data_IF_079434238150
#
_entry.id   IF_079434238150
#
_cell.length_a   1.000
_cell.length_b   1.000
_cell.length_c   1.000
_cell.angle_alpha   90.00
_cell.angle_beta   90.00
_cell.angle_gamma   90.00
#
_symmetry.space_group_name_H-M   'P 1'
#
loop_
_entity.id
_entity.type
_entity.pdbx_description
1 polymer ?
#
# COMPACT_ATOMS: atom_id res chain seq x y z
N UNK A 1 -8.71 3.88 22.87
CA UNK A 1 -8.72 5.05 22.14
C UNK A 1 -7.83 6.36 22.18
N UNK A 2 -7.25 6.41 23.39
CA UNK A 2 -6.20 7.63 23.64
C UNK A 2 -6.80 8.49 24.39
N UNK A 3 -8.39 8.56 24.66
CA UNK A 3 -9.05 9.95 24.85
C UNK A 3 -8.83 10.15 26.37
N UNK A 4 -8.90 9.29 27.44
CA UNK A 4 -8.79 9.37 28.79
C UNK A 4 -8.70 10.44 29.33
N UNK A 5 -7.80 11.54 29.01
CA UNK A 5 -7.25 12.75 30.07
C UNK A 5 -8.18 13.42 29.02
N UNK A 6 -9.08 13.81 28.35
CA UNK A 6 -10.04 14.64 27.68
C UNK A 6 -10.21 15.21 28.21
N UNK A 7 -10.66 16.63 28.52
CA UNK A 7 -11.72 17.18 29.52
C UNK A 7 -12.75 18.24 28.94
N UNK A 8 -12.16 18.38 27.78
CA UNK A 8 -13.00 19.24 26.74
C UNK A 8 -14.69 19.24 26.26
N UNK A 9 -15.03 19.67 26.08
CA UNK A 9 -16.44 19.10 25.46
C UNK A 9 -16.56 18.50 24.43
N UNK A 10 -17.36 17.39 23.85
CA UNK A 10 -16.93 16.90 22.85
C UNK A 10 -17.25 17.89 21.71
N UNK A 11 -17.78 19.24 21.30
CA UNK A 11 -18.26 19.87 20.71
C UNK A 11 -16.96 21.04 20.14
N UNK A 12 -15.93 20.58 20.93
CA UNK A 12 -14.20 21.20 20.73
C UNK A 12 -13.59 19.86 20.17
N UNK A 13 -13.46 19.02 20.34
CA UNK A 13 -13.02 18.02 19.60
C UNK A 13 -12.69 17.77 18.31
N UNK A 14 -11.44 17.80 18.13
CA UNK A 14 -10.76 17.55 16.68
C UNK A 14 -11.89 16.07 16.20
N UNK A 15 -11.66 16.28 14.57
CA UNK A 15 -12.38 15.48 13.64
C UNK A 15 -11.93 14.12 14.33
N UNK A 16 -10.43 13.84 14.34
CA UNK A 16 -9.82 12.65 14.58
C UNK A 16 -9.97 12.07 16.17
N UNK A 17 -10.46 13.19 17.06
CA UNK A 17 -11.01 12.92 18.34
C UNK A 17 -12.09 12.15 18.12
N UNK A 18 -13.12 12.78 17.58
CA UNK A 18 -14.79 12.86 17.10
C UNK A 18 -14.81 10.88 16.74
N UNK A 19 -13.88 10.71 15.75
CA UNK A 19 -13.80 9.39 15.01
C UNK A 19 -13.46 8.77 16.07
N UNK A 20 -12.25 8.85 17.13
CA UNK A 20 -11.56 7.93 18.09
C UNK A 20 -12.90 8.15 18.96
N UNK A 21 -13.33 8.38 19.05
CA UNK A 21 -14.98 8.45 20.35
C UNK A 21 -15.46 6.97 19.15
N UNK A 22 -16.02 8.17 18.35
CA UNK A 22 -17.21 6.96 17.88
C UNK A 22 -16.41 5.71 17.54
N UNK A 23 -15.28 5.11 17.35
CA UNK A 23 -15.04 4.19 17.60
C UNK A 23 -15.17 3.71 19.61
N UNK A 24 -14.60 4.27 19.94
CA UNK A 24 -14.77 3.72 21.34
C UNK A 24 -16.70 3.44 21.81
N UNK A 25 -17.29 4.20 21.10
CA UNK A 25 -18.61 4.15 21.57
C UNK A 25 -19.13 2.71 20.99
N UNK A 26 -19.12 2.45 19.36
CA UNK A 26 -19.30 1.05 19.04
C UNK A 26 -18.78 0.05 19.65
N UNK A 27 -17.73 0.06 20.60
CA UNK A 27 -16.70 -1.39 21.02
C UNK A 27 -17.50 -1.19 22.39
N UNK A 28 -18.04 -0.58 22.72
CA UNK A 28 -18.24 -0.46 24.54
C UNK A 28 -19.12 -1.59 24.86
N UNK A 29 -20.08 -2.38 23.81
CA UNK A 29 -20.78 -3.61 23.81
C UNK A 29 -19.91 -4.72 23.65
N UNK A 30 -18.69 -4.67 23.35
CA UNK A 30 -17.89 -5.64 22.89
C UNK A 30 -18.06 -6.35 21.82
N UNK A 31 -18.44 -6.30 20.35
CA UNK A 31 -19.39 -6.74 19.74
C UNK A 31 -18.21 -7.24 18.81
N UNK A 32 -19.07 -8.16 18.26
CA UNK A 32 -17.99 -9.77 16.92
C UNK A 32 -17.75 -9.03 16.29
N UNK A 33 -18.55 -7.92 15.80
CA UNK A 33 -17.93 -7.24 13.90
C UNK A 33 -18.64 -5.86 14.05
N UNK A 34 -17.24 -5.04 14.31
CA UNK A 34 -17.25 -3.67 13.95
C UNK A 34 -17.40 -3.26 12.34
N UNK A 35 -18.16 -2.34 11.78
CA UNK A 35 -18.20 -1.82 10.62
C UNK A 35 -18.07 -0.34 10.74
N UNK A 36 -17.40 0.13 9.73
CA UNK A 36 -16.49 1.74 9.97
C UNK A 36 -16.92 1.59 8.48
N UNK A 37 -17.62 2.70 8.29
CA UNK A 37 -17.36 3.60 6.97
C UNK A 37 -16.27 4.45 6.98
N UNK A 38 -15.37 4.76 5.99
CA UNK A 38 -14.76 5.79 5.80
C UNK A 38 -13.58 6.07 7.15
N UNK A 39 -12.58 4.93 7.91
CA UNK A 39 -12.56 5.70 9.42
C UNK A 39 -11.25 6.46 9.33
N UNK A 40 -10.67 6.65 8.41
CA UNK A 40 -9.37 7.52 8.25
C UNK A 40 -9.49 8.64 7.26
N UNK A 41 -11.17 9.11 6.38
CA UNK A 41 -10.94 9.74 5.46
C UNK A 41 -10.81 11.25 5.74
N UNK A 42 -10.19 12.06 5.71
CA UNK A 42 -10.08 13.84 6.12
C UNK A 42 -9.47 13.94 7.17
N UNK A 43 -8.37 12.86 7.81
CA UNK A 43 -7.60 13.15 8.61
C UNK A 43 -6.36 13.41 8.24
N UNK A 44 -5.10 14.21 9.43
CA UNK A 44 -3.97 14.68 8.75
C UNK A 44 -3.32 13.43 8.69
N UNK A 45 -1.78 12.91 8.54
CA UNK A 45 -1.36 11.93 8.67
C UNK A 45 -1.38 10.89 10.03
N UNK A 46 -0.87 12.09 11.11
CA UNK A 46 -0.91 11.48 12.50
C UNK A 46 -2.49 10.59 13.08
N UNK A 47 -3.41 11.69 13.03
CA UNK A 47 -5.20 11.02 13.01
C UNK A 47 -4.59 10.15 12.28
N UNK A 48 -4.95 9.91 11.26
CA UNK A 48 -4.90 8.48 10.54
C UNK A 48 -4.54 7.77 10.76
N UNK A 49 -2.70 7.88 11.39
CA UNK A 49 -2.06 6.64 11.74
C UNK A 49 -2.80 6.44 13.18
N UNK A 50 -3.02 6.88 13.85
CA UNK A 50 -3.48 6.71 15.30
C UNK A 50 -5.21 5.50 15.43
N UNK A 51 -5.86 5.85 14.07
CA UNK A 51 -6.99 4.92 13.67
C UNK A 51 -6.91 3.66 13.41
N UNK A 52 -5.61 3.78 12.38
CA UNK A 52 -5.17 2.51 12.56
C UNK A 52 -4.66 1.63 13.40
N UNK A 53 -3.87 2.24 13.92
CA UNK A 53 -3.16 1.61 14.69
C UNK A 53 -4.40 1.10 16.45
N UNK A 54 -5.80 1.51 16.42
CA UNK A 54 -6.87 1.30 17.27
C UNK A 54 -7.11 0.01 16.48
N UNK A 55 -7.19 0.25 14.65
CA UNK A 55 -8.25 -0.74 14.37
C UNK A 55 -7.69 -2.36 14.06
N UNK A 56 -5.92 -2.00 13.79
CA UNK A 56 -4.96 -3.29 14.26
C UNK A 56 -5.08 -3.94 15.74
N UNK A 57 -4.88 -3.05 16.49
CA UNK A 57 -5.72 -3.32 17.73
C UNK A 57 -6.50 -4.54 18.72
N UNK A 58 -7.65 -4.19 17.83
CA UNK A 58 -8.95 -4.59 17.87
C UNK A 58 -9.24 -5.85 16.91
N UNK A 59 -9.00 -6.36 16.41
CA UNK A 59 -8.48 -7.11 14.85
C UNK A 59 -8.47 -8.40 15.54
N UNK A 60 -7.97 -8.81 16.52
CA UNK A 60 -7.35 -10.00 17.58
C UNK A 60 -8.20 -10.02 18.47
N UNK A 61 -9.23 -9.25 18.74
CA UNK A 61 -10.53 -9.75 19.03
C UNK A 61 -11.70 -9.88 18.54
N UNK A 62 -12.30 -9.09 17.26
CA UNK A 62 -13.04 -9.47 16.50
C UNK A 62 -12.88 -8.97 14.95
N UNK A 63 -13.73 -9.35 13.98
CA UNK A 63 -13.88 -9.22 13.36
C UNK A 63 -13.90 -7.35 12.67
N UNK A 64 -12.85 -7.23 11.84
CA UNK A 64 -13.40 -5.73 11.81
C UNK A 64 -13.23 -5.54 10.24
N UNK A 65 -14.57 -4.90 9.71
CA UNK A 65 -14.59 -4.59 8.44
C UNK A 65 -14.82 -3.14 8.18
N UNK A 66 -14.10 -2.71 6.82
CA UNK A 66 -14.36 -1.07 7.06
C UNK A 66 -14.28 -0.89 5.18
N UNK A 67 -14.27 0.10 5.12
CA UNK A 67 -14.79 0.79 3.78
C UNK A 67 -13.09 2.22 3.52
N UNK A 68 -12.68 1.84 2.66
CA UNK A 68 -11.71 3.00 2.37
C UNK A 68 -11.35 3.16 0.73
N UNK A 69 -10.80 4.07 0.24
CA UNK A 69 -10.72 4.73 -1.28
C UNK A 69 -9.37 4.79 -1.18
N UNK A 70 -8.36 4.63 0.32
CA UNK A 70 -7.10 5.27 0.75
C UNK A 70 -6.41 4.10 0.63
N UNK A 71 -5.88 3.16 -0.27
CA UNK A 71 -5.50 1.56 -0.57
C UNK A 71 -4.23 1.17 0.72
N UNK A 72 -3.30 2.40 0.64
CA UNK A 72 -2.09 2.25 1.34
C UNK A 72 -2.75 2.11 3.16
N UNK A 73 -3.41 2.33 3.18
CA UNK A 73 -4.40 1.51 4.51
C UNK A 73 -4.97 0.21 4.65
N UNK A 74 -5.70 -0.18 3.32
CA UNK A 74 -5.62 -1.48 3.03
C UNK A 74 -4.11 -2.53 3.18
N UNK A 75 -3.03 -1.74 2.50
CA UNK A 75 -2.24 -2.61 2.31
C UNK A 75 -1.79 -2.97 4.37
N UNK A 76 -1.67 -1.43 4.51
CA UNK A 76 -1.50 -1.79 6.08
C UNK A 76 -1.99 -3.03 7.57
N UNK A 77 -3.39 -3.01 7.08
CA UNK A 77 -4.14 -3.42 8.10
C UNK A 77 -5.15 -4.67 7.83
N UNK A 78 -5.33 -4.94 6.26
CA UNK A 78 -6.23 -5.62 5.97
C UNK A 78 -5.18 -7.14 5.63
N UNK A 79 -6.25 -7.88 6.13
CA UNK A 79 -5.55 -9.63 5.42
C UNK A 79 -6.47 -9.97 4.41
N UNK A 80 -8.06 -9.83 4.55
CA UNK A 80 -8.92 -9.55 3.37
C UNK A 80 -9.48 -8.32 2.79
N UNK A 81 -9.28 -8.53 1.24
CA UNK A 81 -10.04 -7.47 0.68
C UNK A 81 -11.43 -7.91 0.18
N UNK A 82 -12.21 -6.31 -0.54
CA UNK A 82 -13.21 -6.82 -1.48
C UNK A 82 -13.23 -5.63 -2.65
N UNK A 83 -13.48 -5.27 -3.87
CA UNK A 83 -12.87 -4.15 -4.34
C UNK A 83 -14.26 -3.94 -5.26
N UNK A 84 -14.91 -2.85 -4.60
CA UNK A 84 -16.03 -2.26 -5.00
C UNK A 84 -16.31 -1.62 -6.21
N UNK A 85 -16.89 -1.95 -7.55
CA UNK A 85 -17.07 -1.20 -8.70
C UNK A 85 -18.58 -0.81 -9.04
N UNK A 86 -19.11 0.09 -9.29
CA UNK A 86 -20.53 0.47 -9.50
C UNK A 86 -21.24 -0.61 -9.01
N UNK A 87 -21.31 -0.66 -7.62
CA UNK A 87 -22.05 -1.53 -6.50
C UNK A 87 -21.97 -3.24 -6.94
N UNK A 88 -20.95 -3.85 -7.30
CA UNK A 88 -20.54 -5.01 -8.01
C UNK A 88 -18.82 -5.21 -7.25
N UNK A 89 -19.36 -6.71 -6.77
CA UNK A 89 -18.39 -7.02 -6.21
C UNK A 89 -17.08 -7.86 -7.40
N UNK A 90 -15.98 -7.00 -7.38
CA UNK A 90 -14.92 -7.50 -9.49
C UNK A 90 -14.13 -8.40 -8.50
N UNK A 91 -13.44 -8.42 -7.05
CA UNK A 91 -12.55 -9.08 -6.78
C UNK A 91 -12.63 -9.30 -5.01
N UNK A 92 -12.14 -10.11 -4.66
CA UNK A 92 -12.22 -10.32 -3.38
C UNK A 92 -11.10 -11.82 -2.83
N UNK A 93 -10.85 -11.37 -1.45
CA UNK A 93 -9.96 -12.87 -0.85
C UNK A 93 -8.64 -12.21 0.03
N UNK A 94 -8.05 -13.14 0.31
CA UNK A 94 -6.56 -12.47 1.03
C UNK A 94 -6.06 -11.39 0.28
N UNK A 95 -5.69 -10.50 0.52
CA UNK A 95 -4.52 -9.65 -0.05
C UNK A 95 -3.24 -10.51 -0.19
N UNK A 96 -2.62 -11.05 0.63
CA UNK A 96 -1.69 -11.78 -0.44
C UNK A 96 -1.90 -13.01 -1.51
N UNK A 97 -3.09 -13.25 -2.04
CA UNK A 97 -3.28 -13.63 -2.66
C UNK A 97 -3.74 -13.39 -4.14
N UNK A 98 -4.27 -11.95 -3.43
CA UNK A 98 -4.72 -10.89 -4.94
C UNK A 98 -3.44 -10.88 -5.27
N UNK A 99 -2.21 -10.17 -4.81
CA UNK A 99 -1.31 -9.71 -4.94
C UNK A 99 -0.54 -10.84 -5.37
N UNK A 100 -0.43 -12.01 -5.23
CA UNK A 100 0.73 -12.87 -5.40
C UNK A 100 0.22 -13.44 -7.24
N UNK A 101 -1.46 -13.12 -7.34
CA UNK A 101 -2.17 -13.74 -8.25
C UNK A 101 -2.00 -12.39 -9.87
N UNK A 102 -1.70 -11.65 -9.04
CA UNK A 102 -1.46 -10.27 -10.08
C UNK A 102 0.10 -10.08 -9.88
N UNK A 103 1.11 -10.51 -9.54
CA UNK A 103 2.78 -10.52 -10.10
C UNK A 103 3.17 -9.86 -10.98
N UNK A 104 3.86 -8.27 -10.89
CA UNK A 104 4.38 -8.09 -12.29
C UNK A 104 5.73 -8.73 -12.27
N UNK A 105 5.99 -9.59 -13.22
CA UNK A 105 7.45 -10.13 -13.62
C UNK A 105 8.75 -8.62 -13.85
N UNK A 106 8.30 -7.71 -13.34
CA UNK A 106 9.04 -6.36 -13.84
C UNK A 106 9.78 -6.08 -12.82
N UNK A 107 11.33 -5.69 -12.81
CA UNK A 107 12.02 -5.29 -11.90
C UNK A 107 12.19 -3.93 -11.83
N UNK A 108 12.64 -3.21 -10.64
CA UNK A 108 12.90 -2.25 -10.52
C UNK A 108 14.60 -1.80 -10.20
N UNK A 109 14.97 -1.08 -10.75
CA UNK A 109 16.38 -0.73 -11.10
C UNK A 109 16.95 1.14 -10.25
N UNK A 110 17.77 1.84 -9.67
CA UNK A 110 18.28 2.99 -9.14
C UNK A 110 19.21 2.74 -9.14
N UNK A 111 19.74 3.54 -9.61
CA UNK A 111 21.60 3.88 -10.10
C UNK A 111 22.39 5.17 -9.13
N UNK A 112 23.12 5.14 -8.63
CA UNK A 112 23.78 6.56 -7.96
C UNK A 112 23.92 7.85 -8.70
N UNK A 113 23.43 7.52 -10.21
CA UNK A 113 24.04 8.98 -10.68
C UNK A 113 23.28 8.18 -12.44
N UNK A 114 23.24 9.68 -13.15
CA UNK A 114 22.38 9.67 -14.36
C UNK A 114 23.74 8.97 -15.18
N UNK A 115 24.51 8.97 -15.24
CA UNK A 115 25.67 8.43 -16.04
C UNK A 115 25.59 6.89 -15.96
N UNK A 116 25.25 6.34 -15.06
CA UNK A 116 25.27 4.90 -14.90
C UNK A 116 24.00 4.21 -15.39
N UNK A 117 22.95 5.12 -15.46
CA UNK A 117 21.45 4.88 -15.63
C UNK A 117 21.59 4.57 -16.95
N UNK A 118 22.40 6.29 -18.04
CA UNK A 118 22.59 5.51 -19.17
C UNK A 118 23.37 4.47 -19.90
N UNK A 119 24.35 4.38 -19.12
CA UNK A 119 25.40 2.63 -19.36
C UNK A 119 24.33 1.92 -19.01
N UNK A 120 23.77 1.75 -18.69
CA UNK A 120 22.49 0.40 -18.36
C UNK A 120 21.61 0.34 -19.70
N UNK A 121 20.77 1.83 -20.25
CA UNK A 121 19.92 1.82 -21.10
C UNK A 121 20.84 1.89 -21.92
N UNK A 122 21.45 2.08 -22.62
CA UNK A 122 22.46 1.65 -23.59
C UNK A 122 22.95 0.17 -23.85
N UNK A 123 23.08 -0.24 -22.60
CA UNK A 123 23.43 -2.23 -22.89
C UNK A 123 22.29 -2.53 -22.43
N UNK A 124 21.07 -2.38 -22.38
CA UNK A 124 20.02 -3.28 -21.91
C UNK A 124 18.64 -2.44 -22.67
N UNK A 125 18.57 -2.34 -24.08
CA UNK A 125 17.26 -1.19 -25.06
C UNK A 125 16.05 -1.42 -24.33
N UNK A 126 15.69 -2.67 -23.62
CA UNK A 126 14.41 -2.87 -22.98
C UNK A 126 14.35 -2.25 -21.42
N UNK A 127 15.08 -1.95 -21.00
CA UNK A 127 15.47 -1.01 -20.27
C UNK A 127 14.28 0.58 -20.16
N UNK A 128 13.10 0.68 -19.34
CA UNK A 128 12.11 1.76 -19.46
C UNK A 128 12.29 2.45 -18.27
N UNK A 129 13.20 4.31 -18.66
CA UNK A 129 12.90 5.07 -17.60
C UNK A 129 11.43 5.52 -16.95
N UNK A 130 11.57 5.14 -14.99
CA UNK A 130 10.68 5.94 -14.71
C UNK A 130 10.74 7.22 -13.72
N UNK A 131 11.86 7.14 -13.34
CA UNK A 131 12.47 8.49 -12.91
C UNK A 131 13.90 8.86 -12.94
N UNK A 132 14.53 9.80 -12.64
CA UNK A 132 15.82 10.35 -12.50
C UNK A 132 17.06 9.34 -12.90
N UNK A 133 16.83 8.29 -12.23
CA UNK A 133 17.71 7.63 -11.60
C UNK A 133 16.97 6.20 -11.68
N UNK A 134 15.94 5.69 -12.46
CA UNK A 134 15.48 4.92 -11.85
C UNK A 134 14.73 4.15 -13.31
N UNK A 135 15.22 2.85 -13.44
CA UNK A 135 14.87 1.66 -14.84
C UNK A 135 13.76 1.08 -14.16
N UNK A 136 13.16 0.78 -15.23
CA UNK A 136 12.11 -0.74 -14.94
C UNK A 136 12.56 -1.60 -16.10
N UNK A 137 12.21 -2.69 -16.23
CA UNK A 137 12.48 -4.00 -16.80
C UNK A 137 11.97 -5.30 -16.97
N UNK A 138 11.34 -5.93 -17.54
CA UNK A 138 11.03 -7.70 -17.41
C UNK A 138 11.72 -8.66 -17.99
N UNK A 139 12.41 -9.34 -17.33
CA UNK A 139 13.22 -10.69 -17.51
C UNK A 139 12.54 -11.59 -19.04
N UNK A 140 13.46 -11.90 -20.10
CA UNK A 140 13.30 -11.52 -21.47
C UNK A 140 14.49 -12.13 -21.75
N UNK A 141 15.02 -11.29 -22.99
CA UNK A 141 16.67 -11.54 -23.78
C UNK A 141 17.56 -11.30 -22.35
N UNK A 142 17.75 -10.75 -21.22
CA UNK A 142 18.54 -10.89 -20.16
C UNK A 142 18.07 -11.05 -18.63
N UNK A 143 18.57 -11.53 -17.83
CA UNK A 143 17.82 -11.79 -16.47
C UNK A 143 18.40 -10.70 -15.75
N UNK A 144 17.52 -10.87 -14.40
CA UNK A 144 18.29 -9.43 -12.99
C UNK A 144 19.75 -10.28 -13.20
N UNK A 145 20.03 -11.50 -13.16
CA UNK A 145 21.88 -11.59 -13.31
C UNK A 145 22.53 -11.20 -13.71
N UNK A 146 21.90 -11.30 -14.96
CA UNK A 146 23.01 -10.67 -16.44
C UNK A 146 23.16 -9.15 -15.82
N UNK A 147 22.11 -8.91 -15.20
CA UNK A 147 22.55 -6.88 -15.27
C UNK A 147 23.29 -7.03 -13.82
N UNK A 148 22.97 -7.74 -12.56
CA UNK A 148 23.67 -7.69 -11.49
C UNK A 148 24.86 -7.78 -12.19
N UNK A 149 25.32 -9.02 -12.74
CA UNK A 149 26.62 -9.04 -13.21
C UNK A 149 27.50 -7.73 -14.07
N UNK A 150 26.45 -7.27 -15.07
CA UNK A 150 27.24 -6.61 -15.21
C UNK A 150 27.29 -5.02 -14.86
N UNK A 151 26.37 -4.55 -13.93
CA UNK A 151 27.16 -3.69 -12.82
C UNK A 151 28.03 -4.10 -12.09
N UNK A 152 28.69 -5.29 -11.49
CA UNK A 152 29.62 -5.41 -10.79
C UNK A 152 30.87 -5.24 -11.79
N UNK A 153 30.99 -5.66 -12.92
CA UNK A 153 31.88 -5.77 -14.13
C UNK A 153 32.55 -4.20 -14.18
N UNK A 154 31.44 -3.44 -14.26
CA UNK A 154 31.39 -1.63 -14.87
C UNK A 154 31.44 -1.02 -13.34
N UNK A 155 31.56 -1.75 -12.09
CA UNK A 155 31.51 -0.76 -10.97
C UNK A 155 30.21 0.53 -10.79
N UNK A 156 29.24 0.40 -11.31
CA UNK A 156 27.88 0.97 -11.43
C UNK A 156 27.95 1.12 -9.80
N UNK A 157 27.29 2.21 -9.80
CA UNK A 157 26.76 2.71 -8.37
C UNK A 157 25.46 2.06 -8.48
N UNK A 158 24.97 0.87 -8.02
CA UNK A 158 23.47 0.10 -8.03
C UNK A 158 22.92 0.70 -6.08
N UNK A 159 21.73 1.85 -6.48
CA UNK A 159 21.43 1.67 -5.08
C UNK A 159 20.26 0.50 -4.36
N UNK A 160 19.41 0.38 -5.29
CA UNK A 160 18.23 -0.56 -5.70
C UNK A 160 18.21 -1.41 -6.97
N UNK A 161 17.82 -2.42 -6.37
CA UNK A 161 17.13 -3.64 -7.46
C UNK A 161 16.36 -4.06 -6.32
N UNK A 162 14.89 -4.68 -7.25
CA UNK A 162 13.81 -5.18 -6.30
C UNK A 162 12.91 -5.61 -7.48
N UNK A 163 12.30 -6.28 -7.50
CA UNK A 163 11.11 -7.36 -8.18
C UNK A 163 10.09 -6.12 -7.81
N UNK A 164 9.25 -5.45 -8.76
CA UNK A 164 8.36 -4.28 -8.47
C UNK A 164 7.08 -5.29 -7.70
N UNK A 165 6.61 -5.11 -6.85
CA UNK A 165 5.74 -5.55 -6.40
C UNK A 165 4.14 -4.73 -6.97
N UNK A 166 3.15 -5.39 -7.29
CA UNK A 166 1.97 -5.00 -7.88
C UNK A 166 1.25 -3.90 -6.52
N UNK A 167 0.63 -2.77 -6.54
CA UNK A 167 0.26 -1.97 -6.16
C UNK A 167 -1.11 -2.18 -5.78
N UNK A 168 -1.81 -1.71 -4.70
CA UNK A 168 -3.24 -1.78 -4.80
C UNK A 168 -4.21 -1.20 -5.99
N UNK A 169 -3.06 0.02 -6.18
CA UNK A 169 -3.92 1.00 -7.30
C UNK A 169 -3.77 0.41 -8.59
N UNK A 170 -2.66 -0.39 -9.03
CA UNK A 170 -2.58 -0.67 -10.57
C UNK A 170 -3.43 -1.86 -10.31
N UNK A 171 -3.70 -2.45 -9.16
CA UNK A 171 -4.73 -3.85 -9.17
C UNK A 171 -6.02 -3.69 -9.50
N UNK A 172 -6.15 -2.27 -8.92
CA UNK A 172 -7.92 -2.05 -8.82
C UNK A 172 -7.99 -1.25 -10.33
N UNK A 173 -6.62 -0.61 -10.77
CA UNK A 173 -7.36 0.27 -12.44
C UNK A 173 -7.60 -0.68 -13.01
N UNK A 174 -6.41 -2.28 -12.45
CA UNK A 174 -7.21 -3.20 -13.99
C UNK A 174 -8.27 -3.99 -13.41
N UNK A 175 -8.70 -3.77 -12.53
CA UNK A 175 -10.61 -4.81 -12.20
C UNK A 175 -11.57 -3.71 -12.28
N UNK A 176 -11.15 -1.90 -12.88
CA UNK A 176 -11.88 -1.12 -13.08
C UNK A 176 -12.45 -1.21 -14.57
N UNK A 177 -11.23 -1.62 -15.26
CA UNK A 177 -11.06 -1.60 -16.94
C UNK A 177 -11.63 -2.51 -17.44
N UNK A 178 -12.10 -3.55 -17.11
CA UNK A 178 -12.73 -5.05 -17.73
C UNK A 178 -14.10 -4.70 -16.91
#
# INVERSE_FOLDING_TARGET
VGLGNETHHIKGFSRGMKQRLGIAQALLNRPKLLICDEPTSALDPVGRKEILDILLAIREQMTVLFSTHILSDVERICTDVAFLNNGVVGVQGKLSDIKTRYRSEEYQLETGNDTDMLILQQTFPNMQQIGRNQLVFCEGDYTAFDILRFIADRHIALLKLERAEPTLESLFMEVVEK
#
